data_IF_436949038079
#
_entry.id   IF_436949038079
#
_cell.length_a   1.000
_cell.length_b   1.000
_cell.length_c   1.000
_cell.angle_alpha   90.00
_cell.angle_beta   90.00
_cell.angle_gamma   90.00
#
_symmetry.space_group_name_H-M   'P 1'
#
loop_
_entity.id
_entity.type
_entity.pdbx_description
1 polymer ?
#
# COMPACT_ATOMS: atom_id res chain seq x y z
N UNK A 1 6.31 -10.82 13.43
CA UNK A 1 7.04 -10.01 13.91
C UNK A 1 6.83 -8.45 13.08
N UNK A 2 6.01 -8.02 13.28
CA UNK A 2 5.54 -6.50 12.96
C UNK A 2 6.23 -5.76 12.88
N UNK A 3 7.49 -5.75 12.89
CA UNK A 3 8.38 -4.60 13.93
C UNK A 3 8.91 -3.25 12.94
N UNK A 4 8.93 -2.96 11.73
CA UNK A 4 9.33 -1.88 10.91
C UNK A 4 8.94 -1.81 9.54
N UNK A 5 7.00 -1.41 9.75
CA UNK A 5 6.25 -1.42 8.30
C UNK A 5 7.16 0.05 8.24
N UNK A 6 6.68 1.05 7.16
CA UNK A 6 7.15 1.87 6.84
C UNK A 6 6.04 3.14 7.09
N UNK A 7 5.98 4.48 7.53
CA UNK A 7 5.19 5.36 7.87
C UNK A 7 4.90 6.39 6.66
N UNK A 8 3.35 6.34 6.40
CA UNK A 8 3.44 7.16 5.26
C UNK A 8 3.21 7.11 4.12
N UNK A 9 3.65 7.78 2.94
CA UNK A 9 3.07 7.01 1.59
C UNK A 9 4.08 5.61 1.34
N UNK A 10 3.52 4.86 0.77
CA UNK A 10 4.74 3.02 0.36
C UNK A 10 3.63 2.63 -0.76
N UNK A 11 4.71 2.07 -1.66
CA UNK A 11 4.31 1.76 -2.48
C UNK A 11 4.76 -0.04 -2.26
N UNK A 12 4.15 -1.13 -2.88
CA UNK A 12 4.08 -2.38 -3.33
C UNK A 12 5.73 -2.97 -4.04
N UNK A 13 7.12 -2.25 -3.78
CA UNK A 13 7.66 -3.16 -4.36
C UNK A 13 8.39 -2.09 -5.81
N UNK A 14 7.79 -0.67 -5.60
CA UNK A 14 7.52 0.41 -6.49
C UNK A 14 6.16 0.36 -7.23
N UNK A 15 5.07 -0.36 -7.44
CA UNK A 15 4.17 -0.33 -7.55
C UNK A 15 3.10 0.14 -6.87
N UNK A 16 1.61 0.39 -7.68
CA UNK A 16 0.38 0.94 -6.41
C UNK A 16 0.70 1.95 -5.61
N UNK A 17 -0.21 2.13 -4.61
CA UNK A 17 0.31 3.26 -3.85
C UNK A 17 -0.74 2.50 -2.70
N UNK A 18 -0.06 2.75 -1.47
CA UNK A 18 -0.59 2.48 -0.06
C UNK A 18 0.00 3.87 0.75
N UNK A 19 -1.04 3.70 2.15
CA UNK A 19 -0.38 4.55 2.83
C UNK A 19 -0.65 4.08 4.53
N UNK A 20 0.95 3.57 5.11
CA UNK A 20 0.54 3.20 6.42
C UNK A 20 0.53 3.82 7.97
N UNK A 21 0.22 3.25 8.86
CA UNK A 21 0.04 4.25 9.64
C UNK A 21 -0.32 3.19 10.80
N UNK A 22 1.25 2.99 11.84
CA UNK A 22 0.91 2.03 12.84
C UNK A 22 0.99 0.53 12.12
N UNK A 23 0.09 -0.33 12.67
CA UNK A 23 0.14 -1.94 11.74
C UNK A 23 -0.88 -1.72 10.74
N UNK A 24 -1.23 -0.69 10.23
CA UNK A 24 -2.65 -0.64 9.28
C UNK A 24 -2.11 0.11 7.74
N UNK A 25 -1.99 -1.06 7.07
CA UNK A 25 -1.69 -0.90 5.63
C UNK A 25 -3.46 -0.05 5.08
N UNK A 26 -3.30 0.98 4.42
CA UNK A 26 -4.88 1.75 3.77
C UNK A 26 -4.29 1.15 1.98
N UNK A 27 -4.72 0.60 1.30
CA UNK A 27 -4.03 -0.06 0.06
C UNK A 27 -4.99 0.87 -1.32
N UNK A 28 -4.39 1.94 -1.30
CA UNK A 28 -5.24 2.93 -2.57
C UNK A 28 -5.18 2.19 -4.04
N UNK A 29 -4.31 1.70 -4.44
CA UNK A 29 -3.93 1.50 -5.83
C UNK A 29 -3.31 0.11 -5.40
N UNK A 30 -4.06 -0.74 -5.86
CA UNK A 30 -3.50 -2.43 -6.15
C UNK A 30 -2.24 -2.70 -7.07
N UNK A 31 -1.19 -3.29 -6.69
CA UNK A 31 0.36 -2.97 -7.64
C UNK A 31 0.05 -3.89 -8.39
N UNK A 32 -0.97 -5.25 -8.67
CA UNK A 32 -1.06 -6.37 -9.72
C UNK A 32 -2.27 -5.99 -10.44
N UNK A 33 -3.51 -5.38 -10.50
CA UNK A 33 -4.57 -4.84 -11.28
C UNK A 33 -4.41 -3.12 -11.43
N UNK A 34 -3.80 -2.42 -10.81
CA UNK A 34 -3.87 -1.15 -10.78
C UNK A 34 -4.81 -0.39 -10.74
N UNK A 35 -6.18 -0.87 -10.00
CA UNK A 35 -7.14 -0.70 -9.81
C UNK A 35 -7.23 0.34 -8.46
N UNK A 36 -7.45 1.42 -8.45
CA UNK A 36 -8.44 2.44 -6.67
C UNK A 36 -9.42 1.48 -6.32
N UNK A 37 -9.28 1.23 -5.13
CA UNK A 37 -9.94 0.77 -4.27
C UNK A 37 -10.83 1.61 -3.42
N UNK A 38 -12.18 1.48 -3.67
CA UNK A 38 -12.94 1.93 -2.95
C UNK A 38 -12.34 2.49 -1.08
N UNK A 39 -13.02 3.29 -0.69
CA UNK A 39 -12.28 3.65 0.79
C UNK A 39 -12.64 2.58 1.81
N UNK A 40 -13.62 1.83 2.12
CA UNK A 40 -13.74 0.88 2.70
C UNK A 40 -12.84 -0.74 2.28
N UNK A 41 -12.65 -0.67 0.88
CA UNK A 41 -11.83 -1.72 0.52
C UNK A 41 -10.18 -1.34 0.68
N UNK A 42 -10.22 -0.05 0.64
CA UNK A 42 -8.44 0.10 0.87
C UNK A 42 -7.85 0.36 2.53
N UNK A 43 -9.31 0.43 3.40
CA UNK A 43 -8.62 0.46 4.88
C UNK A 43 -8.85 -1.13 5.20
N UNK A 44 -9.24 -2.31 4.63
CA UNK A 44 -9.25 -3.41 4.70
C UNK A 44 -7.44 -4.40 4.23
N UNK A 45 -6.52 -3.16 3.90
CA UNK A 45 -5.71 -3.72 3.53
C UNK A 45 -5.62 -4.80 1.97
N UNK A 46 -6.71 -4.72 1.64
CA UNK A 46 -7.06 -6.04 0.65
C UNK A 46 -7.35 -5.37 -0.55
N UNK A 47 -7.16 -5.49 -1.50
CA UNK A 47 -7.80 -5.05 -2.99
C UNK A 47 -9.25 -5.71 -3.15
N UNK A 48 -10.16 -5.06 -3.16
CA UNK A 48 -11.67 -4.84 -3.70
C UNK A 48 -12.20 -5.71 -5.09
N UNK A 49 -10.87 -5.82 -5.91
CA UNK A 49 -11.37 -6.00 -7.00
C UNK A 49 -10.46 -8.02 -7.53
N UNK A 50 -9.17 -7.96 -7.13
CA UNK A 50 -8.80 -9.07 -7.89
C UNK A 50 -8.03 -9.79 -6.18
N UNK A 51 -8.68 -9.70 -5.37
CA UNK A 51 -8.53 -10.13 -3.46
C UNK A 51 -6.39 -10.10 -3.23
N UNK A 52 -5.91 -9.11 -3.65
CA UNK A 52 -4.26 -9.07 -3.49
C UNK A 52 -4.74 -8.62 -2.05
N UNK A 53 -3.72 -9.50 -1.26
CA UNK A 53 -3.64 -9.37 0.13
C UNK A 53 -1.46 -9.00 -0.03
N UNK A 54 -1.51 -7.93 0.83
CA UNK A 54 0.05 -7.56 0.94
C UNK A 54 0.75 -8.44 1.52
N UNK A 55 1.69 -8.82 1.79
CA UNK A 55 2.97 -8.84 2.61
C UNK A 55 3.73 -7.55 3.24
N UNK A 56 4.12 -7.64 4.46
CA UNK A 56 4.78 -6.67 4.95
C UNK A 56 5.76 -6.23 4.48
N UNK A 57 6.53 -7.20 3.44
CA UNK A 57 8.09 -7.48 2.94
C UNK A 57 7.59 -6.87 1.99
N UNK A 58 6.68 -6.51 0.85
CA UNK A 58 6.43 -6.04 -0.31
C UNK A 58 6.56 -4.25 -0.37
N UNK A 59 6.02 -3.89 1.13
CA UNK A 59 6.23 -2.51 1.33
C UNK A 59 7.70 -1.87 1.62
N UNK A 60 7.71 -0.79 0.62
CA UNK A 60 8.65 0.09 0.95
C UNK A 60 8.20 1.62 0.54
N UNK A 61 8.69 2.59 1.12
CA UNK A 61 8.76 4.10 1.43
C UNK A 61 8.82 4.28 -0.23
N UNK A 62 7.23 5.20 -0.68
CA UNK A 62 7.29 6.09 -1.34
C UNK A 62 8.36 6.80 -1.91
N UNK A 63 8.89 7.01 -2.89
CA UNK A 63 10.15 7.88 -3.31
C UNK A 63 9.65 8.73 -3.57
N UNK A 64 9.35 10.19 -3.10
CA UNK A 64 8.57 11.58 -3.32
C UNK A 64 10.39 11.64 -4.18
N UNK A 65 9.86 11.71 -5.56
CA UNK A 65 10.59 12.69 -6.59
C UNK A 65 10.35 13.94 -5.89
N UNK A 66 10.90 14.91 -5.00
CA UNK A 66 10.93 16.03 -5.19
C UNK A 66 11.32 16.82 -6.95
N UNK A 67 9.88 16.68 -7.16
CA UNK A 67 9.71 17.41 -8.64
C UNK A 67 10.76 18.91 -8.41
N UNK A 68 11.61 18.51 -9.28
CA UNK A 68 12.80 19.67 -9.36
C UNK A 68 12.22 21.56 -9.66
#
# INVERSE_FOLDING_TARGET
>A
MLKNLPRGPTTFGGRGLAFVHGIRIVMKVCPTCSQWNSPKAADSGVCGWCAYIPLCEDLEPAVQFERP
#
